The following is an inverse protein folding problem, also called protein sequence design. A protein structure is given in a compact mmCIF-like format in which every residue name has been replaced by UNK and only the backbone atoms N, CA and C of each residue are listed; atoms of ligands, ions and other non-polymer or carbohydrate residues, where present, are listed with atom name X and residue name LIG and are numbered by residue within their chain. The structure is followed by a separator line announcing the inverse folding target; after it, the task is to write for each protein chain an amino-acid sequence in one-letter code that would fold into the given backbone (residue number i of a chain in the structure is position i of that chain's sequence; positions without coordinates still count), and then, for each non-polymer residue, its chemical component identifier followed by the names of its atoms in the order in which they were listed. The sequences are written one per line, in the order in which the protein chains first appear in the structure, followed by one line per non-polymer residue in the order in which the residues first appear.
data_IF_155260627639
#
_entry.id   IF_155260627639
#
_cell.length_a   1.000
_cell.length_b   1.000
_cell.length_c   1.000
_cell.angle_alpha   90.00
_cell.angle_beta   90.00
_cell.angle_gamma   90.00
#
_symmetry.space_group_name_H-M   'P 1'
#
loop_
_entity.id
_entity.type
_entity.pdbx_description
1 polymer ?
#
# COMPACT_ATOMS: atom_id res chain seq x y z
N UNK A 1 -4.05 -0.59 11.14
CA UNK A 1 -4.39 -1.68 9.79
C UNK A 1 -3.02 -2.81 10.04
N UNK A 2 -1.97 -2.18 10.04
CA UNK A 2 -0.39 -3.02 10.10
C UNK A 2 -0.66 -3.95 11.04
N UNK A 3 -0.67 -3.03 12.42
CA UNK A 3 -0.76 -3.74 14.23
C UNK A 3 -1.70 -4.82 13.83
N UNK A 4 -2.81 -4.22 13.78
CA UNK A 4 -3.60 -5.55 13.24
C UNK A 4 -3.57 -6.57 12.64
N UNK A 5 -2.92 -6.62 11.22
CA UNK A 5 -2.08 -7.46 10.51
C UNK A 5 -1.34 -8.30 11.08
N UNK A 6 -0.73 -7.73 11.90
CA UNK A 6 0.51 -8.36 12.24
C UNK A 6 0.48 -9.13 13.91
N UNK A 7 -0.73 -8.74 14.89
CA UNK A 7 -1.38 -8.84 15.87
C UNK A 7 -2.08 -9.26 16.38
N UNK A 8 -2.89 -9.63 14.79
CA UNK A 8 -4.55 -10.12 14.50
C UNK A 8 -5.42 -9.81 15.34
N UNK A 9 -4.85 -8.77 16.09
CA UNK A 9 -5.93 -7.62 16.87
C UNK A 9 -7.18 -6.19 15.60
N UNK A 10 -8.61 -6.88 16.30
CA UNK A 10 -8.95 -6.00 15.38
C UNK A 10 -9.44 -4.91 15.62
N UNK A 11 -8.79 -4.41 16.42
CA UNK A 11 -10.11 -2.88 17.76
C UNK A 11 -9.33 -2.09 16.77
N UNK A 12 -8.38 -1.84 15.72
CA UNK A 12 -7.39 -0.45 15.47
C UNK A 12 -7.98 -0.63 14.34
N UNK A 13 -9.19 -1.25 13.66
CA UNK A 13 -9.80 -0.89 11.98
C UNK A 13 -11.26 -0.83 12.20
N UNK A 14 -11.62 -0.64 13.62
CA UNK A 14 -13.03 -1.04 13.59
C UNK A 14 -13.97 0.45 12.88
N UNK A 15 -13.21 1.31 12.77
CA UNK A 15 -13.76 2.64 11.61
C UNK A 15 -13.65 2.10 10.68
N UNK A 16 -13.10 1.94 9.61
CA UNK A 16 -13.02 0.98 8.77
C UNK A 16 -14.12 0.45 7.45
N UNK A 17 -14.80 1.32 6.95
CA UNK A 17 -15.98 0.26 6.35
C UNK A 17 -16.04 0.33 4.73
N UNK A 18 -16.11 -1.05 4.21
CA UNK A 18 -16.35 -1.16 2.57
C UNK A 18 -17.96 -0.67 2.22
N UNK A 19 -17.65 0.27 1.56
CA UNK A 19 -18.74 0.81 0.55
C UNK A 19 -19.15 -0.20 -0.45
N UNK A 20 -19.79 -0.36 -0.98
CA UNK A 20 -20.07 -1.52 -1.98
C UNK A 20 -21.31 -0.86 -2.86
N UNK A 21 -22.07 0.15 -2.43
CA UNK A 21 -23.15 0.76 -2.96
C UNK A 21 -22.92 0.57 -4.43
N UNK A 22 -21.63 1.00 -4.79
CA UNK A 22 -21.36 1.10 -6.77
C UNK A 22 -21.26 -0.10 -7.12
N UNK A 23 -21.20 -1.04 -6.64
CA UNK A 23 -20.98 -3.05 -6.70
C UNK A 23 -22.89 -3.34 -7.23
N UNK A 24 -23.26 -3.12 -6.00
CA UNK A 24 -24.66 -4.11 -5.46
C UNK A 24 -25.49 -2.54 -5.24
N UNK A 25 -26.69 -2.52 -6.04
CA UNK A 25 -28.17 -1.82 -5.61
C UNK A 25 -28.77 -1.84 -4.28
N UNK A 26 -28.01 -3.37 -3.54
CA UNK A 26 -28.02 -3.64 -1.80
C UNK A 26 -26.85 -3.16 -1.20
N UNK A 27 -26.28 -2.59 -2.02
CA UNK A 27 -24.96 -2.38 -1.19
C UNK A 27 -24.85 -1.85 0.86
N UNK A 28 -24.90 -2.78 1.07
CA UNK A 28 -24.69 -2.28 2.78
C UNK A 28 -23.07 -2.61 2.70
N UNK A 29 -23.15 -1.41 3.86
CA UNK A 29 -21.97 -1.11 4.54
C UNK A 29 -21.02 -1.96 5.22
N UNK A 30 -20.12 -2.70 4.73
CA UNK A 30 -19.43 -3.75 5.54
C UNK A 30 -18.38 -3.53 6.23
N UNK A 31 -17.96 -3.97 7.34
CA UNK A 31 -16.74 -3.90 8.20
C UNK A 31 -15.54 -4.27 7.41
N UNK A 32 -14.45 -3.94 7.54
CA UNK A 32 -13.43 -4.31 6.90
C UNK A 32 -12.81 -5.61 7.38
N UNK A 33 -12.87 -6.64 7.05
CA UNK A 33 -11.93 -7.74 7.79
C UNK A 33 -11.79 -8.74 6.65
N UNK A 34 -10.18 -8.07 5.71
CA UNK A 34 -9.63 -8.62 4.98
C UNK A 34 -8.11 -8.86 5.38
N UNK A 35 -7.66 -10.15 5.85
CA UNK A 35 -6.29 -10.42 6.42
C UNK A 35 -5.66 -10.78 5.69
N UNK A 36 -5.43 -11.01 3.98
CA UNK A 36 -4.48 -10.96 2.81
C UNK A 36 -4.18 -9.12 2.26
N UNK A 37 -4.99 -8.46 2.69
CA UNK A 37 -5.16 -7.15 2.20
C UNK A 37 -4.55 -5.97 2.57
N UNK A 38 -4.17 -4.82 2.68
CA UNK A 38 -3.65 -3.86 3.35
C UNK A 38 -4.60 -2.50 2.64
N UNK A 39 -4.61 -1.64 2.55
CA UNK A 39 -5.24 0.10 2.50
C UNK A 39 -4.27 1.06 2.87
N UNK A 40 -3.46 1.14 1.57
CA UNK A 40 -2.15 1.72 1.33
C UNK A 40 -2.58 3.42 0.97
N UNK A 41 -2.28 4.71 1.32
CA UNK A 41 -1.98 5.87 0.76
C UNK A 41 -0.51 6.19 0.27
N UNK A 42 -0.97 6.38 -1.27
CA UNK A 42 0.35 7.05 -1.69
C UNK A 42 0.23 8.68 -2.23
N UNK A 43 1.37 9.64 -1.67
CA UNK A 43 1.29 10.66 -1.77
C UNK A 43 2.87 11.01 -1.85
N UNK A 44 2.79 12.12 -2.48
CA UNK A 44 4.58 12.97 -2.77
C UNK A 44 4.29 13.85 -1.07
N UNK A 45 5.21 14.22 -1.05
CA UNK A 45 5.81 15.65 -0.21
C UNK A 45 7.31 16.29 -0.67
N UNK A 46 7.08 17.42 -0.62
CA UNK A 46 8.41 18.70 -0.82
C UNK A 46 8.90 18.85 0.73
N UNK A 47 8.35 18.37 1.26
CA UNK A 47 8.63 18.83 2.97
C UNK A 47 9.58 17.87 3.46
N UNK A 48 11.01 18.30 3.98
CA UNK A 48 12.31 18.24 4.60
C UNK A 48 12.32 16.56 5.01
N UNK A 49 11.20 16.24 5.81
CA UNK A 49 11.21 14.69 6.18
C UNK A 49 9.86 14.38 5.95
N UNK A 50 9.76 12.74 5.79
CA UNK A 50 8.80 12.14 5.35
C UNK A 50 7.98 11.70 6.78
N UNK A 51 8.58 12.07 8.09
CA UNK A 51 7.66 12.07 9.25
C UNK A 51 6.49 13.37 9.80
N UNK A 52 7.73 14.64 8.52
CA UNK A 52 6.73 15.74 8.89
C UNK A 52 5.50 15.39 8.60
N UNK A 53 4.94 14.90 6.95
CA UNK A 53 4.22 14.59 6.00
C UNK A 53 3.36 13.53 6.87
N UNK A 54 3.95 12.63 7.62
CA UNK A 54 2.97 12.01 8.24
C UNK A 54 1.55 11.99 9.35
N UNK A 55 3.10 13.38 9.85
CA UNK A 55 2.37 14.05 11.12
C UNK A 55 1.40 14.91 10.42
N UNK A 56 0.88 15.43 9.50
CA UNK A 56 0.23 16.47 9.47
C UNK A 56 -0.91 15.71 8.46
N UNK A 57 -0.35 14.34 7.80
CA UNK A 57 -2.10 13.79 6.90
C UNK A 57 -2.69 13.07 9.16
N UNK A 58 -1.65 12.03 9.65
CA UNK A 58 -2.24 11.98 11.30
C UNK A 58 -3.44 13.00 11.87
N UNK A 59 -2.60 14.32 12.03
CA UNK A 59 -3.43 15.58 12.39
C UNK A 59 -4.36 16.24 11.48
N UNK A 60 -4.62 15.67 10.30
CA UNK A 60 -6.15 16.00 9.36
C UNK A 60 -7.01 14.95 8.98
N UNK A 61 -6.30 13.60 9.05
CA UNK A 61 -7.30 12.50 9.12
C UNK A 61 -7.90 12.16 10.21
N UNK A 62 -7.41 12.50 11.46
CA UNK A 62 -7.54 12.15 12.61
C UNK A 62 -7.38 10.29 13.06
N UNK A 63 -6.60 9.78 12.31
CA UNK A 63 -6.60 8.00 11.93
C UNK A 63 -4.73 8.40 12.36
N UNK A 64 -4.44 7.01 13.00
CA UNK A 64 -3.22 6.73 12.84
C UNK A 64 -2.67 6.40 11.74
N UNK A 65 -1.45 6.57 11.02
CA UNK A 65 -0.89 6.25 9.92
C UNK A 65 0.05 5.91 10.37
N UNK A 66 0.78 4.64 9.64
CA UNK A 66 2.11 3.99 9.86
C UNK A 66 2.54 3.98 8.27
N UNK A 67 3.88 4.32 8.20
CA UNK A 67 5.17 4.34 6.96
C UNK A 67 5.21 2.81 7.10
N UNK A 68 4.69 2.43 5.62
CA UNK A 68 5.11 1.13 4.95
C UNK A 68 6.73 1.22 4.47
N UNK A 69 7.85 0.87 5.28
CA UNK A 69 8.95 0.65 4.93
C UNK A 69 9.55 -0.90 3.97
N UNK A 70 10.58 -1.42 3.56
CA UNK A 70 10.68 -2.07 3.15
C UNK A 70 10.53 -3.35 3.97
N UNK A 71 11.46 -2.76 5.21
CA UNK A 71 11.44 -3.59 6.56
C UNK A 71 10.28 -4.43 6.99
N UNK A 72 9.03 -3.39 6.82
CA UNK A 72 7.99 -3.44 7.58
C UNK A 72 6.90 -4.26 6.52
N UNK A 73 7.18 -3.61 4.79
CA UNK A 73 6.78 -5.01 3.94
C UNK A 73 7.12 -5.95 4.15
N UNK A 74 8.42 -6.44 4.50
CA UNK A 74 9.19 -8.17 4.57
C UNK A 74 8.26 -8.53 5.87
N UNK A 75 8.36 -7.62 6.76
CA UNK A 75 7.25 -8.34 8.08
C UNK A 75 5.92 -9.01 7.50
N UNK A 76 5.46 -8.43 6.93
CA UNK A 76 4.02 -8.25 6.44
C UNK A 76 3.77 -8.96 5.71
N UNK A 77 4.63 -9.44 4.52
CA UNK A 77 4.96 -10.52 3.72
C UNK A 77 5.32 -12.13 4.17
N UNK A 78 6.14 -12.19 5.17
CA UNK A 78 6.49 -12.98 5.75
C UNK A 78 5.25 -14.15 6.44
N UNK A 79 4.60 -12.44 7.20
CA UNK A 79 3.89 -12.83 8.05
C UNK A 79 2.17 -13.78 7.89
N UNK A 80 1.86 -13.44 6.52
CA UNK A 80 1.28 -14.08 5.59
C UNK A 80 1.58 -15.29 5.16
N UNK A 81 3.09 -15.65 4.75
CA UNK A 81 3.54 -17.02 4.62
C UNK A 81 3.08 -17.99 5.26
N UNK A 82 4.00 -17.78 6.67
CA UNK A 82 3.34 -18.41 7.85
C UNK A 82 2.08 -18.61 8.38
N UNK A 83 1.23 -18.54 8.42
CA UNK A 83 -0.20 -18.53 8.21
C UNK A 83 -0.43 -19.86 7.18
N UNK A 84 0.21 -20.63 6.67
CA UNK A 84 -0.23 -21.72 6.09
C UNK A 84 0.27 -22.88 6.12
N UNK A 85 -0.31 -23.25 7.15
CA UNK A 85 0.13 -24.47 8.03
C UNK A 85 0.01 -25.90 6.88
N UNK A 86 -1.41 -26.03 6.33
CA UNK A 86 -1.69 -27.11 5.41
C UNK A 86 -0.83 -26.88 4.46
N UNK A 87 -0.56 -25.55 3.62
CA UNK A 87 0.62 -25.56 2.63
C UNK A 87 1.71 -25.98 3.36
N UNK A 88 2.23 -26.03 3.98
CA UNK A 88 3.56 -26.25 4.86
C UNK A 88 3.55 -27.74 4.76
N UNK A 89 2.21 -28.51 5.18
CA UNK A 89 2.73 -29.87 5.36
C UNK A 89 2.35 -30.39 4.12
N UNK A 90 1.74 -30.57 3.04
CA UNK A 90 1.51 -30.40 1.06
C UNK A 90 2.83 -29.58 1.00
N UNK A 91 3.19 -28.65 1.52
CA UNK A 91 4.59 -28.41 0.47
C UNK A 91 6.12 -29.57 0.56
N UNK A 92 5.24 -30.55 1.39
CA UNK A 92 6.37 -31.71 1.51
C UNK A 92 6.30 -32.97 0.17
N UNK A 93 5.43 -32.36 -0.49
CA UNK A 93 4.69 -33.12 -1.60
C UNK A 93 4.89 -33.00 -2.83
N UNK A 94 4.99 -31.85 -2.79
CA UNK A 94 5.46 -30.86 -4.17
C UNK A 94 7.06 -31.44 -4.44
N UNK A 95 7.53 -31.38 -6.19
CA UNK A 95 9.00 -31.26 -6.35
C UNK A 95 9.16 -29.95 -6.05
N UNK A 96 10.10 -29.19 -5.72
CA UNK A 96 10.42 -27.44 -5.11
C UNK A 96 9.99 -27.29 -6.05
N UNK A 97 9.61 -26.16 -7.09
CA UNK A 97 9.33 -24.75 -7.57
C UNK A 97 10.35 -24.32 -6.64
N UNK A 98 11.36 -23.73 -7.34
CA UNK A 98 12.15 -23.01 -7.57
C UNK A 98 11.79 -21.68 -6.59
N UNK A 99 11.89 -21.62 -5.29
CA UNK A 99 11.68 -20.28 -4.53
C UNK A 99 12.02 -18.88 -5.37
N UNK A 100 11.13 -18.18 -5.51
CA UNK A 100 11.77 -17.26 -6.45
C UNK A 100 12.13 -16.39 -5.05
N UNK A 101 13.00 -16.29 -4.43
CA UNK A 101 13.87 -15.60 -3.80
C UNK A 101 13.01 -14.25 -4.54
N UNK A 102 12.46 -13.12 -4.38
CA UNK A 102 12.89 -11.84 -4.45
C UNK A 102 13.60 -11.10 -3.53
N UNK A 103 14.92 -11.65 -4.19
CA UNK A 103 16.27 -10.91 -4.31
C UNK A 103 16.20 -9.66 -3.25
N UNK A 104 16.15 -9.23 -2.00
CA UNK A 104 16.42 -7.63 -1.47
C UNK A 104 17.32 -7.17 -2.74
N UNK A 105 17.38 -6.58 -3.63
CA UNK A 105 17.25 -5.50 -4.57
C UNK A 105 17.05 -4.52 -3.76
N UNK A 106 18.24 -3.97 -3.30
CA UNK A 106 18.31 -2.74 -3.25
C UNK A 106 17.75 -1.45 -3.64
N UNK A 107 16.77 -1.07 -3.01
CA UNK A 107 15.89 0.35 -3.71
C UNK A 107 16.42 1.24 -3.85
N UNK A 108 16.96 2.01 -5.09
CA UNK A 108 17.85 2.45 -5.61
C UNK A 108 17.45 3.98 -5.07
N UNK A 109 16.48 3.97 -5.06
CA UNK A 109 15.11 5.64 -4.69
C UNK A 109 15.03 5.73 -3.14
N UNK A 110 15.25 4.39 -2.12
CA UNK A 110 14.51 4.80 -1.41
C UNK A 110 15.35 5.17 -0.15
N UNK A 111 15.11 6.61 0.31
CA UNK A 111 16.25 7.00 1.67
C UNK A 111 15.41 7.43 2.77
N UNK A 112 15.53 6.97 4.27
CA UNK A 112 14.98 8.37 5.04
C UNK A 112 13.54 8.61 5.27
N UNK A 113 13.00 7.15 4.86
CA UNK A 113 11.66 6.64 5.08
C UNK A 113 10.72 6.77 3.41
N UNK A 114 11.14 7.04 2.48
CA UNK A 114 10.18 7.85 1.37
C UNK A 114 11.35 7.03 0.06
N UNK A 115 10.87 7.71 -1.11
CA UNK A 115 11.19 7.16 -2.50
C UNK A 115 11.56 8.92 -2.98
N UNK A 116 12.95 9.10 -3.27
CA UNK A 116 13.50 10.24 -4.07
C UNK A 116 13.48 10.21 -5.42
N UNK A 117 13.26 11.62 -6.01
CA UNK A 117 13.54 11.79 -7.46
C UNK A 117 14.84 12.88 -7.59
N UNK A 118 15.84 12.82 -8.34
CA UNK A 118 16.91 13.34 -8.19
C UNK A 118 16.78 14.90 -8.40
N UNK A 119 15.61 15.35 -9.36
CA UNK A 119 15.03 16.63 -9.53
C UNK A 119 15.56 16.92 -10.84
N UNK A 120 16.73 16.26 -11.54
CA UNK A 120 17.63 16.64 -12.37
C UNK A 120 16.89 16.15 -13.88
N UNK A 121 15.84 14.70 -13.76
CA UNK A 121 14.94 14.26 -14.96
C UNK A 121 14.08 15.52 -15.59
N UNK A 122 13.40 15.10 -16.59
CA UNK A 122 12.39 16.09 -17.22
C UNK A 122 10.82 15.86 -16.36
N UNK A 123 10.44 14.72 -15.24
CA UNK A 123 9.53 14.54 -15.02
C UNK A 123 9.35 15.40 -13.93
N UNK A 124 8.04 16.57 -13.42
CA UNK A 124 7.89 16.71 -12.07
C UNK A 124 7.27 15.18 -11.43
N UNK A 125 7.50 16.20 -9.87
CA UNK A 125 6.94 15.28 -8.58
C UNK A 125 5.07 14.72 -8.89
N UNK A 126 4.61 15.82 -9.34
CA UNK A 126 3.00 15.93 -10.10
C UNK A 126 3.07 14.15 -11.26
N UNK A 127 4.04 14.59 -12.10
CA UNK A 127 3.83 14.11 -13.07
C UNK A 127 4.16 12.26 -12.45
N UNK A 128 5.17 11.95 -11.87
CA UNK A 128 5.51 10.86 -11.30
C UNK A 128 4.30 10.74 -10.22
N UNK A 129 4.05 11.18 -9.35
CA UNK A 129 2.54 10.56 -8.80
C UNK A 129 1.73 10.43 -9.61
N UNK A 130 1.59 10.99 -10.41
CA UNK A 130 -0.10 10.91 -11.45
C UNK A 130 0.52 9.16 -12.47
N UNK A 131 1.52 9.33 -12.58
CA UNK A 131 2.44 7.76 -13.21
C UNK A 131 2.10 6.87 -12.29
N UNK A 132 2.26 6.75 -10.91
CA UNK A 132 2.13 5.62 -9.99
C UNK A 132 0.45 5.19 -9.70
N UNK A 133 0.01 6.67 -9.85
CA UNK A 133 -1.82 6.34 -9.42
C UNK A 133 -2.47 5.76 -11.06
N UNK A 134 -2.05 6.04 -11.80
CA UNK A 134 -2.30 5.61 -12.92
C UNK A 134 -2.48 4.11 -13.16
N UNK A 135 -1.42 3.70 -12.76
CA UNK A 135 -0.72 2.21 -13.11
C UNK A 135 -1.92 1.39 -11.59
N UNK A 136 -1.79 2.19 -10.80
CA UNK A 136 -2.40 1.02 -9.52
C UNK A 136 -3.56 1.25 -9.40
N UNK A 137 -4.33 2.21 -10.07
CA UNK A 137 -6.19 2.76 -10.21
C UNK A 137 -6.37 1.38 -11.36
N UNK A 138 -5.42 1.21 -12.49
CA UNK A 138 -5.34 -0.04 -13.70
C UNK A 138 -5.31 -1.74 -12.79
N UNK A 139 -4.93 -1.76 -12.00
CA UNK A 139 -4.12 -2.48 -11.21
C UNK A 139 -5.20 -2.99 -10.24
N UNK A 140 -5.19 -2.26 -9.25
CA UNK A 140 -5.99 -2.63 -7.79
C UNK A 140 -7.60 -1.53 -7.82
N UNK A 141 -8.10 -1.24 -8.55
CA UNK A 141 -9.11 0.11 -8.36
C UNK A 141 -8.49 1.41 -7.79
N UNK A 142 -9.61 2.13 -7.83
CA UNK A 142 -9.63 3.57 -7.09
C UNK A 142 -10.25 3.43 -5.69
N UNK A 143 -9.67 3.05 -4.49
CA UNK A 143 -10.00 3.48 -3.40
C UNK A 143 -10.34 4.57 -3.09
N UNK A 144 -11.75 4.89 -2.99
CA UNK A 144 -12.21 5.97 -2.26
C UNK A 144 -12.88 6.32 -1.05
N UNK A 145 -11.82 6.72 -0.05
CA UNK A 145 -12.14 6.96 1.42
C UNK A 145 -13.03 8.03 2.06
N UNK A 146 -13.95 7.82 2.77
CA UNK A 146 -14.52 8.76 3.31
C UNK A 146 -13.51 8.78 4.53
N UNK A 147 -13.47 10.30 4.51
CA UNK A 147 -12.64 10.66 6.10
C UNK A 147 -13.59 11.40 7.13
N UNK A 148 -13.76 11.37 8.10
CA UNK A 148 -14.96 11.95 9.10
C UNK A 148 -13.85 13.27 9.07
N UNK A 149 -12.54 12.93 9.56
CA UNK A 149 -11.29 13.72 10.37
C UNK A 149 -11.37 15.46 9.08
N UNK A 150 -11.46 14.69 7.79
CA UNK A 150 -10.93 15.59 6.82
C UNK A 150 -12.42 16.60 6.27
N UNK A 151 -13.62 15.87 6.85
CA UNK A 151 -14.80 16.48 6.35
C UNK A 151 -15.95 15.41 6.91
N UNK A 152 -16.10 16.52 8.23
CA UNK A 152 -16.79 15.75 8.88
C UNK A 152 -18.71 15.60 8.50
N UNK A 153 -19.54 15.97 7.48
CA UNK A 153 -20.02 16.08 6.50
C UNK A 153 -20.38 15.14 5.71
N UNK A 154 -19.09 14.18 5.42
CA UNK A 154 -19.15 13.69 4.36
C UNK A 154 -18.88 13.88 2.99
N UNK A 155 -18.75 15.17 2.35
CA UNK A 155 -19.07 15.60 0.92
C UNK A 155 -17.28 15.48 0.20
N UNK A 156 -16.57 15.14 0.86
CA UNK A 156 -14.87 15.26 0.25
C UNK A 156 -14.85 13.31 0.33
N UNK A 157 -14.05 12.58 -0.62
CA UNK A 157 -13.01 11.61 -0.39
C UNK A 157 -11.92 12.14 -0.93
N UNK A 158 -10.85 11.14 -0.33
CA UNK A 158 -9.76 10.96 -0.56
C UNK A 158 -9.69 9.85 -1.58
N UNK A 159 -8.79 10.06 -2.73
CA UNK A 159 -8.31 9.13 -3.95
C UNK A 159 -7.77 8.77 -4.11
N UNK A 160 -6.70 9.12 -3.55
CA UNK A 160 -4.91 8.01 -3.00
C UNK A 160 -4.97 6.89 -2.47
N UNK A 161 -5.84 6.05 -2.14
CA UNK A 161 -5.74 4.94 -1.71
C UNK A 161 -5.96 4.06 -2.32
N UNK A 162 -5.26 2.93 -1.98
CA UNK A 162 -5.05 1.33 -2.93
C UNK A 162 -5.92 0.30 -2.26
N UNK A 163 -6.25 -0.48 -2.38
CA UNK A 163 -6.10 -1.91 -1.51
C UNK A 163 -5.36 -2.79 -2.26
N UNK A 164 -3.91 -3.06 -1.45
CA UNK A 164 -3.20 -3.89 -1.88
C UNK A 164 -2.99 -4.88 -1.63
N UNK A 165 -3.15 -6.48 -2.36
CA UNK A 165 -2.71 -7.83 -1.68
C UNK A 165 -1.14 -7.73 -1.26
N UNK A 166 -1.69 -8.07 -0.04
CA UNK A 166 -0.07 -8.15 1.00
C UNK A 166 1.24 -8.99 0.21
N UNK A 167 1.19 -9.38 -0.59
CA UNK A 167 1.97 -10.65 -1.69
C UNK A 167 2.54 -9.36 -2.87
N UNK A 168 1.79 -8.74 -2.85
CA UNK A 168 2.14 -7.40 -4.17
C UNK A 168 2.80 -6.68 -3.24
N UNK A 169 2.77 -6.33 -2.29
CA UNK A 169 3.48 -4.99 -1.61
C UNK A 169 5.23 -4.79 -2.23
N UNK A 170 5.82 -6.16 -2.19
CA UNK A 170 7.66 -5.94 -2.80
C UNK A 170 7.24 -5.29 -3.94
N UNK A 171 6.36 -5.90 -4.35
CA UNK A 171 7.07 -5.72 -6.26
C UNK A 171 6.09 -4.02 -6.36
N UNK A 172 4.97 -3.82 -5.86
CA UNK A 172 4.82 -1.86 -5.48
C UNK A 172 5.93 -0.82 -4.79
N UNK A 173 7.03 -1.52 -3.98
CA UNK A 173 7.69 -0.87 -4.04
C UNK A 173 8.87 -0.70 -4.82
N UNK A 174 9.09 -1.50 -5.17
CA UNK A 174 9.83 -2.05 -6.68
C UNK A 174 9.64 -0.95 -7.91
N UNK A 175 8.10 -1.19 -7.75
CA UNK A 175 7.67 -0.41 -9.16
C UNK A 175 8.13 1.66 -8.99
N UNK A 176 7.58 1.35 -7.82
CA UNK A 176 7.53 2.92 -7.17
C UNK A 176 8.89 3.17 -7.38
N UNK A 177 10.32 2.52 -6.72
CA UNK A 177 11.57 2.72 -7.02
C UNK A 177 12.26 3.12 -8.92
N UNK A 178 11.23 2.13 -9.66
CA UNK A 178 11.79 2.15 -10.50
C UNK A 178 11.10 3.50 -11.33
N UNK A 179 10.02 3.69 -11.05
CA UNK A 179 9.57 5.40 -11.56
C UNK A 179 10.44 6.62 -11.10
N UNK A 180 10.87 6.13 -9.62
CA UNK A 180 11.15 7.38 -8.88
C UNK A 180 12.74 7.58 -9.87
N UNK A 181 13.24 6.68 -9.90
CA UNK A 181 14.90 6.16 -10.66
C UNK A 181 14.47 6.89 -12.11
N UNK A 182 13.62 7.32 -13.09
CA UNK A 182 13.31 7.64 -14.24
C UNK A 182 13.38 6.63 -15.21
N UNK A 183 13.65 5.19 -14.94
CA UNK A 183 13.64 4.61 -15.87
C UNK A 183 12.29 4.11 -16.27
N UNK A 184 12.08 4.22 -18.17
CA UNK A 184 11.16 4.05 -18.41
C UNK A 184 10.41 2.83 -17.92
N UNK A 185 9.13 2.43 -17.76
CA UNK A 185 8.94 1.04 -17.26
C UNK A 185 8.15 0.43 -18.74
N UNK A 186 9.24 -0.23 -18.95
CA UNK A 186 8.72 -1.66 -19.63
C UNK A 186 8.29 -3.05 -18.59
N UNK A 187 6.73 -2.97 -18.65
CA UNK A 187 6.45 -4.33 -18.12
C UNK A 187 6.12 -5.39 -19.41
N UNK A 188 6.93 -6.33 -19.38
CA UNK A 188 6.80 -7.35 -20.33
C UNK A 188 5.48 -8.21 -19.45
N UNK A 189 5.08 -8.76 -20.21
CA UNK A 189 3.56 -9.34 -19.65
C UNK A 189 3.89 -10.82 -19.86
#
# INVERSE_FOLDING_TARGET
MYHSLITRSIADIDWLYLDESLLSTRGKRRHWSSNNQILCKIGMTTRSSVDTRLLEWQNTCKHPVINLTPERVHLLYESTRKSKTLAKILSKLSLKESEVQQSNSKLQTYNSGGFYTDGKGPKTLATIENTIHKQLWKRYGQGLIWCYGCDPEGHTRHKEWFRVPIKELPLLLRYIDRVCSGYPGSIVH
#
